data_IF_328018674731
#
_entry.id   IF_328018674731
#
_cell.length_a   1.000
_cell.length_b   1.000
_cell.length_c   1.000
_cell.angle_alpha   90.00
_cell.angle_beta   90.00
_cell.angle_gamma   90.00
#
_symmetry.space_group_name_H-M   'P 1'
#
loop_
_entity.id
_entity.type
_entity.pdbx_description
1 polymer ?
#
# COMPACT_ATOMS: atom_id res chain seq x y z
N UNK A 1 -9.92 -27.64 28.14
CA UNK A 1 -10.27 -26.29 27.57
C UNK A 1 -9.93 -25.24 28.12
N UNK A 2 -9.48 -25.17 29.30
CA UNK A 2 -8.42 -23.82 29.54
C UNK A 2 -6.82 -23.57 29.28
N UNK A 3 -6.46 -24.51 28.43
CA UNK A 3 -5.37 -24.86 27.69
C UNK A 3 -5.11 -24.04 26.63
N UNK A 4 -6.06 -24.30 25.67
CA UNK A 4 -6.56 -23.57 24.62
C UNK A 4 -7.28 -22.08 24.58
N UNK A 5 -7.67 -21.52 25.32
CA UNK A 5 -8.18 -20.35 25.72
C UNK A 5 -6.74 -19.62 26.01
N UNK A 6 -5.59 -20.11 26.99
CA UNK A 6 -4.60 -19.60 26.84
C UNK A 6 -3.36 -19.24 26.12
N UNK A 7 -3.65 -19.99 25.02
CA UNK A 7 -2.39 -20.12 24.05
C UNK A 7 -2.94 -19.25 22.74
N UNK A 8 -4.70 -19.06 22.69
CA UNK A 8 -5.35 -17.67 22.06
C UNK A 8 -5.07 -16.62 22.34
N UNK A 9 -5.38 -16.55 23.72
CA UNK A 9 -4.96 -14.64 24.24
C UNK A 9 -3.50 -14.52 24.13
N UNK A 10 -2.52 -15.86 24.51
CA UNK A 10 -1.23 -15.34 24.24
C UNK A 10 -0.85 -14.81 22.60
N UNK A 11 -1.58 -15.78 21.27
CA UNK A 11 -1.37 -15.50 19.97
C UNK A 11 -2.00 -14.03 19.85
N UNK A 12 -3.27 -13.58 20.84
CA UNK A 12 -3.97 -12.66 20.52
C UNK A 12 -2.94 -11.21 20.92
N UNK A 13 -2.45 -11.76 21.60
CA UNK A 13 -2.03 -10.46 22.51
C UNK A 13 -0.28 -10.51 22.06
N UNK A 14 0.05 -11.02 20.89
CA UNK A 14 0.98 -11.23 20.23
C UNK A 14 0.91 -10.64 18.79
N UNK A 15 2.15 -10.88 18.15
CA UNK A 15 2.28 -10.37 16.81
C UNK A 15 0.23 -10.91 15.63
N UNK A 16 -0.08 -12.17 16.55
CA UNK A 16 -1.04 -13.07 15.62
C UNK A 16 -2.20 -12.15 15.63
N UNK A 17 -2.64 -11.04 16.60
CA UNK A 17 -2.95 -9.99 16.56
C UNK A 17 -3.61 -8.79 15.92
N UNK A 18 -2.10 -8.76 15.11
CA UNK A 18 -1.96 -8.28 13.91
C UNK A 18 -2.54 -8.62 12.71
N UNK A 19 -2.22 -10.11 12.39
CA UNK A 19 -2.90 -10.34 11.57
C UNK A 19 -4.61 -10.65 11.18
N UNK A 20 -4.88 -10.64 12.09
CA UNK A 20 -6.31 -11.03 12.66
C UNK A 20 -6.91 -10.21 12.49
N UNK A 21 -6.45 -8.27 13.45
CA UNK A 21 -6.35 -7.05 12.54
C UNK A 21 -6.99 -6.57 11.08
N UNK A 22 -5.19 -7.19 10.83
CA UNK A 22 -5.22 -6.92 9.08
C UNK A 22 -6.14 -7.69 8.12
N UNK A 23 -6.33 -8.82 8.85
CA UNK A 23 -7.37 -9.57 8.03
C UNK A 23 -8.69 -8.68 8.33
N UNK A 24 -9.40 -8.77 8.81
CA UNK A 24 -10.37 -7.86 9.27
C UNK A 24 -10.57 -6.23 8.47
N UNK A 25 -9.45 -5.77 8.53
CA UNK A 25 -9.27 -4.44 7.87
C UNK A 25 -9.83 -4.51 6.35
N UNK A 26 -9.01 -5.45 6.22
CA UNK A 26 -8.75 -6.04 4.18
C UNK A 26 -10.49 -6.88 3.89
N UNK A 27 -10.94 -7.50 4.73
CA UNK A 27 -12.19 -8.17 4.81
C UNK A 27 -13.21 -6.92 4.47
N UNK A 28 -13.54 -5.90 5.65
CA UNK A 28 -14.36 -4.83 5.57
C UNK A 28 -13.89 -3.42 4.52
N UNK A 29 -12.40 -3.77 3.93
CA UNK A 29 -12.47 -2.71 3.00
C UNK A 29 -12.77 -3.43 1.43
N UNK A 30 -12.55 -4.46 1.18
CA UNK A 30 -13.08 -5.18 -0.05
C UNK A 30 -14.67 -5.25 0.06
N UNK A 31 -15.11 -5.30 1.20
CA UNK A 31 -16.71 -6.04 1.29
C UNK A 31 -17.46 -4.77 0.98
N UNK A 32 -16.86 -3.32 1.58
CA UNK A 32 -17.09 -1.76 1.67
C UNK A 32 -17.32 -1.59 -0.06
N UNK A 33 -15.74 -1.99 -0.71
CA UNK A 33 -16.17 -1.90 -2.16
C UNK A 33 -16.60 -2.71 -2.91
N UNK A 34 -16.80 -3.74 -2.60
CA UNK A 34 -17.87 -4.28 -3.45
C UNK A 34 -19.44 -3.76 -3.52
N UNK A 35 -19.79 -4.09 -2.21
CA UNK A 35 -21.33 -2.96 -1.89
C UNK A 35 -21.17 -1.87 -2.61
N UNK A 36 -20.27 -0.70 -2.48
CA UNK A 36 -20.35 0.13 -3.04
C UNK A 36 -20.44 0.06 -4.43
N UNK A 37 -20.19 -0.85 -5.32
CA UNK A 37 -20.35 -1.44 -7.00
C UNK A 37 -21.66 -1.61 -6.91
N UNK A 38 -22.14 -2.20 -5.89
CA UNK A 38 -23.72 -2.22 -6.25
C UNK A 38 -24.90 -1.11 -6.10
N UNK A 39 -24.68 -0.22 -5.07
CA UNK A 39 -25.27 0.97 -4.46
C UNK A 39 -24.90 2.21 -5.76
N UNK A 40 -23.54 2.46 -6.25
CA UNK A 40 -23.53 3.46 -6.79
C UNK A 40 -23.77 3.02 -8.41
N UNK A 41 -24.09 4.03 -9.34
CA UNK A 41 -24.01 3.79 -10.35
C UNK A 41 -22.65 3.61 -11.29
N UNK A 42 -22.23 3.48 -12.73
CA UNK A 42 -21.35 2.70 -13.52
C UNK A 42 -20.13 3.98 -13.14
N UNK A 43 -20.50 5.40 -13.31
CA UNK A 43 -19.92 6.45 -13.72
C UNK A 43 -18.93 6.86 -12.30
N UNK A 44 -20.43 7.00 -10.91
CA UNK A 44 -20.02 7.07 -9.74
C UNK A 44 -18.99 6.49 -9.47
N UNK A 45 -19.01 5.30 -9.55
CA UNK A 45 -17.98 4.11 -8.53
C UNK A 45 -16.87 4.36 -9.32
N UNK A 46 -16.75 4.27 -10.74
CA UNK A 46 -15.33 5.05 -11.53
C UNK A 46 -14.76 5.53 -10.62
N UNK A 47 -15.45 6.95 -10.38
CA UNK A 47 -14.98 8.31 -9.63
C UNK A 47 -14.36 7.75 -8.44
N UNK A 48 -15.34 7.06 -7.82
CA UNK A 48 -14.89 6.64 -6.26
C UNK A 48 -13.61 5.63 -6.21
N UNK A 49 -13.65 4.92 -7.23
CA UNK A 49 -12.95 4.02 -7.33
C UNK A 49 -11.53 4.62 -7.73
N UNK A 50 -11.69 5.88 -8.84
CA UNK A 50 -10.11 6.03 -8.84
C UNK A 50 -9.04 7.51 -7.48
N UNK A 51 -10.52 7.55 -7.01
CA UNK A 51 -10.17 8.48 -5.62
C UNK A 51 -9.65 7.82 -4.36
N UNK A 52 -10.32 6.42 -4.31
CA UNK A 52 -9.27 5.54 -3.78
C UNK A 52 -7.93 4.78 -3.94
N UNK A 53 -7.60 5.06 -5.57
CA UNK A 53 -6.17 4.88 -5.74
C UNK A 53 -5.23 5.50 -6.17
N UNK A 54 -6.00 7.05 -5.88
CA UNK A 54 -5.19 8.56 -5.54
C UNK A 54 -4.60 8.37 -4.23
N UNK A 55 -5.89 8.19 -3.21
CA UNK A 55 -5.45 8.33 -1.89
C UNK A 55 -4.55 6.83 -1.44
N UNK A 56 -4.70 5.75 -2.15
CA UNK A 56 -3.43 4.84 -1.59
C UNK A 56 -2.01 5.29 -2.47
N UNK A 57 -2.07 6.17 -3.80
CA UNK A 57 -0.61 6.74 -3.86
C UNK A 57 -0.22 7.59 -2.62
N UNK A 58 -1.40 8.24 -2.20
CA UNK A 58 -1.06 9.44 -0.99
C UNK A 58 -0.83 8.80 0.04
N UNK A 59 -0.92 7.59 0.35
CA UNK A 59 -0.88 6.93 1.73
C UNK A 59 0.65 6.37 1.94
N UNK A 60 1.18 6.59 0.59
CA UNK A 60 2.54 5.78 0.58
C UNK A 60 3.61 7.10 1.86
N UNK A 61 3.39 8.30 1.75
CA UNK A 61 3.52 9.31 3.02
C UNK A 61 3.74 8.23 4.58
N UNK A 62 2.60 7.76 4.51
CA UNK A 62 2.13 7.28 5.72
C UNK A 62 3.12 5.93 6.14
N UNK A 63 3.38 5.24 4.90
CA UNK A 63 4.47 4.13 4.97
C UNK A 63 5.89 4.68 5.47
N UNK A 64 6.24 6.19 4.84
CA UNK A 64 7.98 6.40 4.69
C UNK A 64 7.80 6.77 6.26
N UNK A 65 6.90 7.49 6.63
CA UNK A 65 6.46 8.06 8.23
C UNK A 65 6.52 6.16 9.25
N UNK A 66 6.03 5.75 9.08
CA UNK A 66 5.50 4.28 10.31
C UNK A 66 6.85 3.55 10.05
N UNK A 67 7.74 3.70 8.63
CA UNK A 67 9.16 2.73 8.75
C UNK A 67 9.90 3.49 9.05
N UNK A 68 10.03 4.98 9.24
CA UNK A 68 10.97 5.65 10.02
C UNK A 68 10.98 5.75 11.15
N UNK A 69 9.56 5.66 11.64
CA UNK A 69 9.32 5.46 13.13
C UNK A 69 9.79 4.12 14.28
N UNK A 70 9.21 3.21 13.19
CA UNK A 70 9.50 2.30 13.85
C UNK A 70 10.73 1.72 13.86
N UNK A 71 11.94 1.77 12.87
CA UNK A 71 13.38 2.19 12.83
C UNK A 71 13.91 3.06 14.20
N UNK A 72 13.73 4.07 14.19
CA UNK A 72 14.53 4.74 15.11
C UNK A 72 14.36 4.59 16.52
N UNK A 73 13.00 4.05 16.85
CA UNK A 73 12.31 4.03 18.23
C UNK A 73 13.24 2.53 18.60
N UNK A 74 13.23 1.37 17.43
CA UNK A 74 14.21 0.38 17.66
C UNK A 74 15.90 0.60 17.89
N UNK A 75 16.43 1.54 16.91
CA UNK A 75 17.76 1.83 16.87
C UNK A 75 18.65 2.52 18.42
N UNK A 76 17.00 3.52 18.74
CA UNK A 76 17.59 4.77 19.88
C UNK A 76 16.69 4.14 21.08
N UNK A 77 16.52 2.68 21.97
CA UNK A 77 15.70 2.54 23.34
C UNK A 77 15.66 3.83 24.22
N UNK A 78 16.39 4.27 24.90
CA UNK A 78 16.62 4.91 25.81
C UNK A 78 16.35 6.50 25.28
N UNK A 79 16.21 6.33 23.98
CA UNK A 79 15.16 7.87 23.58
C UNK A 79 14.01 8.31 22.77
N UNK A 80 13.08 7.16 23.39
CA UNK A 80 11.73 6.68 22.66
C UNK A 80 10.99 7.74 22.65
N UNK A 81 10.63 8.67 24.14
CA UNK A 81 9.83 9.63 24.55
C UNK A 81 10.05 10.94 23.68
N UNK A 82 11.46 11.08 23.06
CA UNK A 82 12.43 12.15 22.47
C UNK A 82 11.77 11.85 21.15
N UNK A 83 11.82 10.52 20.53
CA UNK A 83 11.53 10.32 19.46
C UNK A 83 9.95 10.27 19.00
N UNK A 84 9.46 10.05 19.75
CA UNK A 84 7.69 9.52 19.79
C UNK A 84 7.30 11.04 19.39
N UNK A 85 7.74 12.23 20.29
CA UNK A 85 7.19 13.61 20.09
C UNK A 85 7.63 14.26 18.91
N UNK A 86 8.71 13.68 18.02
CA UNK A 86 9.80 14.23 16.88
C UNK A 86 8.90 13.47 15.82
N UNK A 87 8.11 12.18 15.86
CA UNK A 87 7.85 11.86 14.75
C UNK A 87 6.26 11.95 14.86
N UNK A 88 5.54 12.31 15.57
CA UNK A 88 4.14 12.67 16.41
C UNK A 88 3.99 14.63 15.34
N UNK A 89 4.94 15.17 15.97
CA UNK A 89 5.09 16.53 15.51
C UNK A 89 5.37 16.71 13.49
N UNK A 90 6.25 16.12 12.97
CA UNK A 90 6.44 15.76 11.93
C UNK A 90 5.57 15.11 11.38
N UNK A 91 4.75 14.18 11.58
CA UNK A 91 3.22 13.77 11.49
C UNK A 91 2.15 14.75 11.46
N UNK A 92 1.92 15.33 11.82
CA UNK A 92 1.10 16.31 11.88
C UNK A 92 1.11 17.50 10.71
N UNK A 93 2.54 18.07 10.87
CA UNK A 93 3.09 19.02 9.68
C UNK A 93 3.18 18.31 8.80
N UNK A 94 3.19 17.02 8.00
CA UNK A 94 3.45 16.33 7.20
C UNK A 94 2.16 16.28 6.47
N UNK A 95 1.28 15.60 7.16
CA UNK A 95 -0.63 15.90 7.42
C UNK A 95 -1.36 16.87 6.81
N UNK A 96 -0.97 18.40 7.60
CA UNK A 96 -1.94 19.18 7.29
C UNK A 96 -0.88 19.91 5.88
N UNK A 97 0.18 19.68 5.65
CA UNK A 97 1.24 19.65 4.41
C UNK A 97 0.62 19.15 3.61
N UNK A 98 0.53 17.65 3.13
CA UNK A 98 -0.59 17.05 2.79
C UNK A 98 -2.11 17.42 1.94
N UNK A 99 -2.59 17.69 2.98
CA UNK A 99 -3.89 18.02 3.05
C UNK A 99 -4.06 19.34 2.63
N UNK A 100 -3.11 20.27 2.71
CA UNK A 100 -3.15 21.73 2.40
C UNK A 100 -2.83 21.65 0.69
N UNK A 101 -1.84 21.39 0.42
CA UNK A 101 -1.53 20.94 -0.61
C UNK A 101 -2.43 20.17 -1.67
N UNK A 102 -3.35 19.09 -1.37
CA UNK A 102 -4.62 18.47 -1.81
C UNK A 102 -5.39 19.26 -2.17
N UNK A 103 -6.68 20.27 -1.07
CA UNK A 103 -7.14 21.19 -1.09
C UNK A 103 -6.56 22.71 -2.36
N UNK A 104 -5.25 22.58 -2.34
CA UNK A 104 -4.76 23.53 -3.74
C UNK A 104 -5.13 23.08 -4.81
N UNK A 105 -4.43 22.02 -5.03
CA UNK A 105 -5.52 20.95 -6.30
C UNK A 105 -6.12 20.41 -6.21
N UNK A 106 -7.06 20.25 -5.94
CA UNK A 106 -8.42 19.73 -5.66
C UNK A 106 -9.13 20.12 -7.19
N UNK A 107 -8.95 21.31 -7.94
CA UNK A 107 -8.72 21.74 -9.23
C UNK A 107 -8.62 20.74 -10.07
N UNK A 108 -7.24 20.85 -9.94
CA UNK A 108 -6.21 19.93 -10.43
C UNK A 108 -6.88 18.18 -10.52
N UNK A 109 -6.94 17.75 -9.63
CA UNK A 109 -7.70 16.34 -9.55
C UNK A 109 -9.22 15.88 -9.67
N UNK A 110 -10.05 16.85 -9.93
CA UNK A 110 -11.41 17.05 -10.10
C UNK A 110 -11.03 17.09 -12.03
N UNK A 111 -10.41 17.34 -12.92
CA UNK A 111 -9.79 17.53 -13.93
C UNK A 111 -9.42 16.56 -14.35
N UNK A 112 -8.50 15.39 -14.06
CA UNK A 112 -7.53 14.42 -14.30
C UNK A 112 -9.01 13.34 -13.59
N UNK A 113 -9.28 13.36 -12.79
CA UNK A 113 -10.11 12.31 -12.78
C UNK A 113 -11.59 12.23 -13.44
N UNK A 114 -12.15 13.43 -14.03
CA UNK A 114 -12.90 13.77 -14.51
C UNK A 114 -14.47 13.66 -13.29
N UNK A 115 -14.17 14.37 -12.71
CA UNK A 115 -14.89 14.38 -11.80
C UNK A 115 -16.27 15.79 -11.85
N UNK A 116 -17.60 15.17 -11.77
CA UNK A 116 -18.66 16.25 -11.49
C UNK A 116 -18.55 17.27 -10.96
N UNK A 117 -17.77 17.23 -9.84
CA UNK A 117 -17.73 18.70 -8.59
C UNK A 117 -16.41 18.42 -7.68
N UNK A 118 -15.85 19.45 -7.35
CA UNK A 118 -14.39 19.88 -6.69
C UNK A 118 -14.82 18.61 -5.55
N UNK A 119 -16.27 18.86 -4.54
CA UNK A 119 -16.84 18.14 -3.40
C UNK A 119 -15.95 16.49 -2.74
N UNK A 120 -15.69 15.76 -4.10
CA UNK A 120 -15.37 14.57 -3.66
C UNK A 120 -13.13 14.66 -3.63
N UNK A 121 -12.54 15.93 -4.86
CA UNK A 121 -11.48 15.96 -4.27
C UNK A 121 -10.88 16.14 -2.70
N UNK A 122 -12.20 17.83 -2.40
CA UNK A 122 -11.55 17.98 -0.95
C UNK A 122 -12.31 17.02 -0.22
N UNK A 123 -12.97 16.14 -0.47
CA UNK A 123 -13.04 14.84 0.76
C UNK A 123 -11.70 14.48 1.09
N UNK A 124 -11.25 13.88 -0.25
CA UNK A 124 -9.54 13.25 -0.32
C UNK A 124 -8.52 13.96 0.03
N UNK A 125 -8.89 15.61 0.07
CA UNK A 125 -7.70 15.84 0.97
C UNK A 125 -8.35 16.22 2.60
N UNK A 126 -9.00 15.61 3.00
CA UNK A 126 -9.69 15.61 4.14
C UNK A 126 -9.07 14.71 4.92
N UNK A 127 -9.33 13.11 3.90
CA UNK A 127 -8.74 11.59 5.00
C UNK A 127 -7.34 11.84 4.50
N UNK A 128 -6.66 12.09 3.56
CA UNK A 128 -5.20 12.70 3.84
C UNK A 128 -4.72 12.69 4.93
N UNK A 129 -5.07 13.75 5.57
CA UNK A 129 -4.68 14.29 6.88
C UNK A 129 -5.23 13.11 7.93
N UNK A 130 -5.84 12.27 8.15
CA UNK A 130 -5.98 11.23 9.44
C UNK A 130 -5.01 9.70 8.70
N UNK A 131 -5.02 9.68 7.34
CA UNK A 131 -4.13 8.78 6.61
C UNK A 131 -2.81 8.85 7.40
N UNK A 132 -2.17 10.04 6.97
CA UNK A 132 -0.91 10.52 7.10
C UNK A 132 -0.75 10.41 8.51
N UNK A 133 -1.66 10.96 9.54
CA UNK A 133 -1.21 10.88 11.18
C UNK A 133 -1.22 9.54 11.80
N UNK A 134 -2.31 8.38 11.00
CA UNK A 134 -2.11 7.53 11.32
C UNK A 134 -0.62 6.21 11.02
N UNK A 135 -0.01 6.81 9.99
CA UNK A 135 1.10 6.38 9.69
C UNK A 135 2.23 6.72 10.85
N UNK A 136 2.56 7.87 11.30
CA UNK A 136 3.27 7.84 12.10
C UNK A 136 3.10 7.22 13.47
N UNK A 137 1.69 6.78 14.33
CA UNK A 137 0.96 6.27 15.21
C UNK A 137 1.40 4.85 14.77
N UNK A 138 1.01 4.24 13.71
CA UNK A 138 1.15 2.83 13.67
C UNK A 138 2.86 2.44 13.86
N UNK A 139 3.69 3.36 12.73
CA UNK A 139 5.19 3.42 13.28
C UNK A 139 5.86 3.43 14.72
N UNK A 140 5.07 4.24 15.66
CA UNK A 140 5.25 4.18 16.91
C UNK A 140 5.23 2.97 17.66
N UNK A 141 3.93 2.93 17.61
CA UNK A 141 3.02 1.24 18.38
C UNK A 141 3.98 0.25 17.69
N UNK A 142 4.16 0.26 16.69
CA UNK A 142 5.49 -0.98 16.08
C UNK A 142 6.68 -1.00 16.83
N UNK A 143 7.42 0.26 16.54
CA UNK A 143 8.67 -0.10 17.05
C UNK A 143 8.69 -0.28 19.02
N UNK A 144 7.57 0.10 19.60
CA UNK A 144 7.66 -0.03 20.99
C UNK A 144 7.19 -1.35 21.03
N UNK A 145 6.84 -2.17 20.11
CA UNK A 145 5.97 -3.78 20.19
C UNK A 145 4.77 -3.97 21.04
N UNK A 146 4.05 -2.87 20.53
CA UNK A 146 2.70 -2.45 21.93
C UNK A 146 1.46 -3.47 20.31
N UNK A 147 1.61 -4.62 20.19
CA UNK A 147 0.96 -5.50 19.59
C UNK A 147 -0.55 -5.52 19.42
N UNK A 148 -1.15 -5.29 21.01
CA UNK A 148 -2.59 -5.24 21.40
C UNK A 148 -3.21 -3.92 20.71
N UNK A 149 -2.53 -2.68 20.97
CA UNK A 149 -2.90 -1.86 20.68
C UNK A 149 -3.11 -1.58 19.25
N UNK A 150 -2.04 -2.04 18.01
CA UNK A 150 -1.59 -2.13 17.04
C UNK A 150 -2.52 -2.72 16.44
N UNK A 151 -3.21 -4.17 17.11
CA UNK A 151 -4.23 -4.70 16.64
C UNK A 151 -5.62 -4.10 16.30
N UNK A 152 -5.96 -3.64 17.64
CA UNK A 152 -6.89 -2.68 16.92
C UNK A 152 -7.12 -1.51 16.37
N UNK A 153 -6.11 -1.19 16.32
CA UNK A 153 -5.76 0.34 15.25
C UNK A 153 -6.37 -0.43 13.88
N UNK A 154 -5.89 -1.78 13.43
CA UNK A 154 -5.64 -1.88 12.40
C UNK A 154 -7.73 -2.90 12.33
N UNK A 155 -8.12 -3.30 13.49
CA UNK A 155 -9.17 -3.58 13.12
C UNK A 155 -10.09 -2.34 13.02
N UNK A 156 -10.21 -1.23 13.86
CA UNK A 156 -10.61 0.16 13.82
C UNK A 156 -10.29 0.51 12.17
N UNK A 157 -9.01 0.32 11.54
CA UNK A 157 -9.65 0.43 10.37
C UNK A 157 -9.83 -0.22 8.93
N UNK A 158 -10.72 -0.98 9.62
CA UNK A 158 -12.02 -1.87 8.60
C UNK A 158 -13.63 -1.37 9.53
N UNK A 159 -13.83 -1.91 10.46
CA UNK A 159 -15.01 -1.88 10.86
C UNK A 159 -15.93 -0.95 11.05
N UNK A 160 -15.51 0.62 10.96
CA UNK A 160 -16.25 2.10 11.25
C UNK A 160 -16.31 1.98 9.54
N UNK A 161 -15.99 1.11 8.33
CA UNK A 161 -16.52 1.22 7.28
C UNK A 161 -17.93 1.02 6.89
N UNK A 162 -18.56 0.17 7.79
CA UNK A 162 -19.44 -0.93 7.53
C UNK A 162 -20.38 0.08 7.77
N UNK A 163 -20.53 1.23 8.73
CA UNK A 163 -21.16 2.28 8.89
C UNK A 163 -21.04 3.14 8.01
N UNK A 164 -20.30 3.59 7.25
CA UNK A 164 -20.18 4.26 5.68
C UNK A 164 -21.01 3.46 4.88
N UNK A 165 -21.56 2.40 4.95
CA UNK A 165 -22.59 1.76 3.93
C UNK A 165 -23.57 2.49 4.23
N UNK A 166 -23.91 2.67 5.43
CA UNK A 166 -25.36 3.56 5.90
C UNK A 166 -25.41 4.45 5.25
N UNK A 167 -24.66 5.19 5.32
CA UNK A 167 -24.38 6.76 5.25
C UNK A 167 -24.16 6.63 3.58
N UNK A 168 -23.92 5.62 2.40
CA UNK A 168 -23.64 5.53 1.36
C UNK A 168 -25.05 4.91 0.90
N UNK A 169 -26.34 4.37 1.38
CA UNK A 169 -27.14 3.89 0.75
C UNK A 169 -28.44 5.10 1.12
N UNK A 170 -27.88 6.16 2.28
CA UNK A 170 -28.80 7.38 2.22
C UNK A 170 -28.99 8.04 0.78
N UNK A 171 -27.76 8.26 0.70
CA UNK A 171 -26.64 9.40 -0.29
C UNK A 171 -25.81 8.55 -1.17
N UNK A 172 -26.26 8.09 -2.24
CA UNK A 172 -25.14 7.21 -2.87
C UNK A 172 -24.99 8.05 -4.03
N UNK A 173 -23.78 8.71 -3.61
CA UNK A 173 -22.69 9.37 -4.49
C UNK A 173 -20.91 9.04 -3.89
N UNK A 174 -20.39 9.72 -5.39
CA UNK A 174 -18.93 8.84 -4.68
C UNK A 174 -17.89 9.75 -3.68
N UNK A 175 -18.70 11.28 -3.40
CA UNK A 175 -18.00 11.69 -2.15
C UNK A 175 -18.39 11.13 -1.05
N UNK A 176 -19.77 10.65 -0.48
CA UNK A 176 -20.33 9.74 0.22
C UNK A 176 -19.47 8.45 0.68
N UNK A 177 -19.21 8.04 -0.68
CA UNK A 177 -18.59 6.83 -0.81
C UNK A 177 -17.37 6.69 -0.03
N UNK A 178 -16.61 7.58 -0.43
CA UNK A 178 -15.04 7.94 -0.14
C UNK A 178 -14.84 8.46 1.03
N UNK A 179 -16.12 9.15 1.62
CA UNK A 179 -15.91 9.89 3.26
C UNK A 179 -16.56 8.66 3.97
N UNK A 180 -17.23 7.89 3.62
CA UNK A 180 -17.62 6.32 3.99
C UNK A 180 -16.51 5.15 4.23
N UNK A 181 -15.55 5.20 3.13
CA UNK A 181 -14.58 4.15 3.53
C UNK A 181 -13.69 4.85 4.53
N UNK A 182 -13.28 6.20 4.48
CA UNK A 182 -12.62 7.35 5.49
C UNK A 182 -12.88 7.11 6.88
N UNK A 183 -13.86 6.36 7.13
CA UNK A 183 -14.18 6.23 8.66
C UNK A 183 -13.21 5.37 9.15
N UNK A 184 -12.41 4.51 8.40
CA UNK A 184 -11.62 3.45 8.85
C UNK A 184 -10.44 4.22 8.45
N UNK A 185 -9.90 5.64 8.38
CA UNK A 185 -8.44 5.97 8.66
C UNK A 185 -9.21 7.33 10.07
N UNK A 186 -10.27 7.82 9.91
CA UNK A 186 -10.69 8.71 11.42
C UNK A 186 -10.76 7.80 12.80
N UNK A 187 -11.16 6.41 13.21
CA UNK A 187 -10.82 5.70 14.03
C UNK A 187 -9.99 5.62 14.56
N UNK A 188 -9.14 4.75 13.69
CA UNK A 188 -7.68 4.45 14.37
C UNK A 188 -7.16 5.32 14.40
N UNK A 189 -7.08 6.78 14.19
CA UNK A 189 -6.19 8.03 14.28
C UNK A 189 -6.57 8.41 15.74
N UNK A 190 -8.17 8.18 16.18
CA UNK A 190 -8.52 8.72 17.40
C UNK A 190 -7.85 7.22 18.13
N UNK A 191 -7.77 6.37 17.99
CA UNK A 191 -7.35 5.34 19.64
C UNK A 191 -5.88 5.59 19.74
N UNK A 192 -5.24 5.79 18.24
CA UNK A 192 -4.00 5.81 18.60
C UNK A 192 -3.46 6.97 19.22
N UNK A 193 -4.29 8.25 19.11
CA UNK A 193 -3.87 9.62 19.83
C UNK A 193 -4.46 9.16 21.28
N UNK A 194 -5.79 8.50 21.85
CA UNK A 194 -6.07 7.87 22.69
C UNK A 194 -4.68 7.09 23.58
N UNK A 195 -4.77 5.88 22.91
CA UNK A 195 -3.22 5.12 23.45
C UNK A 195 -1.95 5.90 23.42
N UNK A 196 -1.44 6.88 22.58
CA UNK A 196 0.08 7.05 23.06
C UNK A 196 -0.30 8.68 23.93
N UNK A 197 -1.32 9.00 24.18
CA UNK A 197 -1.48 10.17 25.37
C UNK A 197 -1.03 9.65 26.70
N UNK A 198 -0.94 8.53 26.77
CA UNK A 198 -1.02 7.97 28.58
C UNK A 198 1.03 8.31 28.56
N UNK A 199 0.97 8.56 29.93
CA UNK A 199 2.52 9.28 29.88
C UNK A 199 3.23 7.82 30.26
N UNK A 200 4.26 7.84 30.04
CA UNK A 200 5.18 6.54 30.27
C UNK A 200 5.51 6.84 31.95
N UNK A 201 5.59 5.42 32.28
CA UNK A 201 6.22 4.67 33.79
C UNK A 201 7.85 4.73 33.93
N UNK A 202 8.15 4.60 32.22
CA UNK A 202 9.95 5.01 32.47
C UNK A 202 10.51 6.26 31.76
N UNK A 203 10.00 7.07 31.76
CA UNK A 203 10.31 8.60 31.47
C UNK A 203 10.95 8.55 32.47
N UNK A 204 12.94 8.76 32.06
CA UNK A 204 13.67 9.05 33.73
C UNK A 204 13.70 10.51 33.22
N UNK A 205 13.75 10.35 34.94
CA UNK A 205 13.42 12.52 34.88
C UNK A 205 15.01 13.13 34.69
N UNK A 206 14.93 13.80 33.48
CA UNK A 206 16.25 14.41 33.75
C UNK A 206 16.78 14.72 31.92
N UNK A 207 16.42 13.47 31.26
CA UNK A 207 16.71 14.28 29.70
C UNK A 207 16.30 15.53 28.96
N UNK A 208 17.63 16.22 29.01
CA UNK A 208 17.17 17.35 28.24
C UNK A 208 16.64 16.90 26.86
N UNK A 209 15.72 17.69 26.32
CA UNK A 209 14.74 17.12 25.26
C UNK A 209 15.47 18.52 23.99
N UNK A 210 16.62 18.02 23.75
CA UNK A 210 17.46 19.04 22.51
C UNK A 210 16.05 18.45 21.28
N UNK A 211 15.80 19.51 20.48
CA UNK A 211 14.59 19.58 19.67
C UNK A 211 15.61 18.51 18.46
N UNK A 212 15.06 17.37 18.04
CA UNK A 212 15.07 16.39 16.77
C UNK A 212 14.99 17.14 15.62
N UNK A 213 15.65 17.57 14.60
CA UNK A 213 15.36 18.04 13.78
C UNK A 213 14.25 17.43 13.00
N UNK A 214 13.47 18.42 12.42
CA UNK A 214 12.61 17.45 11.82
C UNK A 214 13.18 17.41 10.26
N UNK A 215 13.80 18.29 9.27
CA UNK A 215 14.36 17.79 8.49
C UNK A 215 14.77 16.72 7.84
N UNK A 216 15.73 15.96 8.38
CA UNK A 216 16.52 14.66 8.36
C UNK A 216 15.24 13.57 8.34
N UNK A 217 14.36 13.49 9.23
CA UNK A 217 13.63 13.22 9.66
C UNK A 217 12.04 12.72 8.30
N UNK A 218 11.61 13.76 7.54
CA UNK A 218 11.28 14.16 6.70
C UNK A 218 12.23 13.51 5.35
N UNK A 219 13.33 14.01 5.03
CA UNK A 219 13.86 13.71 3.99
C UNK A 219 14.54 12.08 4.24
N UNK A 220 14.14 11.43 5.15
CA UNK A 220 14.83 10.06 5.50
C UNK A 220 13.25 9.36 4.84
N UNK A 221 12.43 9.64 5.15
CA UNK A 221 10.93 9.07 5.08
C UNK A 221 10.70 9.34 3.71
N UNK A 222 10.84 10.34 3.06
CA UNK A 222 10.46 10.95 1.91
C UNK A 222 11.59 9.92 0.55
N UNK A 223 12.67 9.23 1.02
CA UNK A 223 13.89 8.80 0.30
C UNK A 223 13.32 6.91 0.49
N UNK A 224 12.63 6.64 1.79
CA UNK A 224 12.26 5.15 1.78
C UNK A 224 11.09 5.33 1.38
N UNK A 225 10.37 5.92 1.19
CA UNK A 225 8.72 6.40 -0.21
C UNK A 225 9.09 6.02 -1.38
N UNK A 226 10.14 6.70 -2.00
CA UNK A 226 10.46 6.77 -3.44
C UNK A 226 10.08 5.62 -4.35
N UNK A 227 10.56 4.39 -4.13
CA UNK A 227 10.21 2.89 -4.82
C UNK A 227 8.99 2.70 -4.73
N UNK A 228 8.38 2.81 -3.70
CA UNK A 228 7.08 2.60 -3.49
C UNK A 228 5.85 3.31 -3.81
N UNK A 229 6.37 5.01 -4.17
CA UNK A 229 5.56 5.70 -4.26
C UNK A 229 5.52 5.40 -5.67
N UNK A 230 6.47 5.26 -6.49
CA UNK A 230 6.48 5.04 -8.08
C UNK A 230 5.81 2.88 -8.18
N UNK A 231 5.56 2.70 -7.11
CA UNK A 231 5.22 1.59 -7.36
C UNK A 231 3.42 1.67 -7.26
N UNK A 232 3.55 2.34 -6.48
CA UNK A 232 2.02 2.54 -6.32
C UNK A 232 1.21 3.38 -7.50
N UNK A 233 1.91 4.69 -7.68
CA UNK A 233 1.41 5.16 -8.64
C UNK A 233 1.51 4.49 -10.24
N UNK A 234 2.21 3.78 -10.49
CA UNK A 234 2.55 2.79 -11.77
C UNK A 234 0.74 1.43 -11.24
N UNK A 235 0.90 1.00 -10.04
CA UNK A 235 -0.36 0.24 -9.75
C UNK A 235 -1.96 0.82 -9.62
N UNK A 236 -1.89 2.48 -9.81
CA UNK A 236 -2.96 3.11 -9.82
C UNK A 236 -3.31 4.18 -11.36
N UNK A 237 -2.31 4.42 -12.33
CA UNK A 237 -2.32 4.67 -13.26
C UNK A 237 -3.24 4.25 -14.36
N UNK A 238 -3.73 3.22 -13.87
CA UNK A 238 -4.56 2.67 -15.34
C UNK A 238 -5.90 3.08 -15.04
N UNK A 239 -6.63 3.09 -14.10
CA UNK A 239 -7.60 4.02 -13.55
C UNK A 239 -7.67 5.58 -13.72
N UNK A 240 -6.91 6.08 -13.59
CA UNK A 240 -6.67 7.43 -14.28
C UNK A 240 -6.50 7.44 -15.69
N UNK A 241 -5.79 6.96 -16.76
CA UNK A 241 -5.67 7.03 -17.33
C UNK A 241 -6.82 6.41 -18.41
N UNK A 242 -7.83 5.56 -17.86
CA UNK A 242 -8.78 4.95 -17.81
C UNK A 242 -10.42 6.25 -17.96
N UNK A 243 -10.27 6.77 -16.94
CA UNK A 243 -11.58 8.20 -17.03
C UNK A 243 -11.01 9.05 -17.94
N UNK A 244 -9.58 9.07 -18.11
CA UNK A 244 -9.29 10.01 -18.82
C UNK A 244 -9.42 9.70 -20.83
N UNK A 245 -9.32 9.12 -21.47
CA UNK A 245 -9.50 8.35 -22.46
C UNK A 245 -10.74 7.46 -22.44
N UNK A 246 -11.79 7.02 -21.83
CA UNK A 246 -12.72 6.41 -22.03
C UNK A 246 -14.50 6.94 -21.81
N UNK A 247 -15.09 7.11 -22.23
CA UNK A 247 -16.67 6.95 -21.61
C UNK A 247 -16.65 6.55 -20.38
N UNK A 248 -17.34 7.47 -19.47
CA UNK A 248 -17.44 7.34 -17.93
C UNK A 248 -18.19 5.90 -17.42
N UNK A 249 -19.40 5.84 -18.80
CA UNK A 249 -19.76 4.42 -18.57
C UNK A 249 -18.46 3.20 -18.49
N UNK A 250 -17.75 3.37 -19.33
CA UNK A 250 -16.40 2.91 -19.42
C UNK A 250 -15.57 2.38 -18.49
N UNK A 251 -15.18 3.61 -18.14
CA UNK A 251 -14.08 3.55 -17.07
C UNK A 251 -14.85 3.32 -15.69
N UNK A 252 -15.89 3.30 -15.22
CA UNK A 252 -17.09 2.78 -14.29
C UNK A 252 -16.41 1.03 -14.41
N UNK A 253 -16.75 0.59 -15.75
CA UNK A 253 -16.83 -0.90 -15.66
C UNK A 253 -15.83 -1.40 -15.85
N UNK A 254 -14.76 -0.58 -15.91
CA UNK A 254 -13.02 -0.57 -16.26
C UNK A 254 -12.63 -0.84 -14.53
N UNK A 255 -12.83 -0.22 -13.82
CA UNK A 255 -13.02 0.39 -12.51
C UNK A 255 -13.55 -1.64 -11.83
N UNK A 256 -14.72 -1.60 -12.45
CA UNK A 256 -15.05 -2.97 -11.63
C UNK A 256 -14.02 -4.58 -11.84
N UNK A 257 -13.66 -4.29 -13.07
CA UNK A 257 -12.50 -5.02 -13.46
C UNK A 257 -11.18 -5.21 -12.44
N UNK A 258 -11.06 -3.52 -12.14
CA UNK A 258 -10.08 -3.41 -11.26
C UNK A 258 -9.91 -3.99 -9.70
N UNK A 259 -10.85 -3.89 -9.80
CA UNK A 259 -11.34 -4.44 -7.98
C UNK A 259 -9.89 -5.76 -7.97
N UNK A 260 -10.47 -7.09 -9.34
CA UNK A 260 -10.03 -7.97 -9.22
C UNK A 260 -8.54 -8.19 -9.45
N UNK A 261 -7.82 -7.03 -10.12
CA UNK A 261 -6.64 -6.51 -9.47
C UNK A 261 -6.15 -6.49 -8.27
N UNK A 262 -6.72 -5.76 -8.09
CA UNK A 262 -6.23 -4.92 -6.64
C UNK A 262 -6.59 -6.36 -5.44
N UNK A 263 -7.63 -7.34 -5.68
CA UNK A 263 -7.72 -8.17 -5.05
C UNK A 263 -6.34 -9.39 -5.22
N UNK A 264 -6.09 -9.69 -6.15
CA UNK A 264 -4.98 -10.34 -6.74
C UNK A 264 -3.39 -10.02 -5.89
N UNK A 265 -3.46 -8.17 -6.31
CA UNK A 265 -1.64 -7.55 -5.55
C UNK A 265 -1.99 -8.00 -4.03
N UNK A 266 -3.50 -7.86 -3.27
CA UNK A 266 -3.32 -7.83 -1.75
C UNK A 266 -3.16 -9.40 -1.05
N UNK A 267 -3.71 -10.36 -1.87
CA UNK A 267 -3.48 -11.70 -1.59
C UNK A 267 -2.49 -12.14 -1.17
N UNK A 268 -1.17 -12.04 -1.89
CA UNK A 268 0.33 -12.43 -1.73
C UNK A 268 1.11 -11.52 -1.23
N UNK A 269 0.20 -10.37 -0.36
CA UNK A 269 0.90 -9.90 0.58
C UNK A 269 1.74 -10.34 1.91
N UNK A 270 1.07 -11.48 1.87
CA UNK A 270 1.62 -12.42 2.89
C UNK A 270 3.29 -12.61 3.11
N UNK A 271 3.11 -13.02 1.28
CA UNK A 271 4.30 -13.84 0.56
C UNK A 271 5.88 -12.88 0.98
N UNK A 272 5.16 -11.84 0.63
CA UNK A 272 6.14 -10.58 0.64
C UNK A 272 6.81 -10.49 1.85
N UNK A 273 5.69 -10.04 2.96
CA UNK A 273 6.39 -10.22 4.78
C UNK A 273 7.00 -11.49 5.08
N UNK A 274 6.79 -12.48 4.62
CA UNK A 274 7.82 -13.50 5.18
C UNK A 274 8.82 -13.62 4.29
N UNK A 275 8.91 -13.47 3.60
CA UNK A 275 10.57 -13.21 2.40
C UNK A 275 11.25 -12.16 2.74
N UNK A 276 10.40 -10.87 3.30
CA UNK A 276 10.81 -9.94 3.38
C UNK A 276 12.82 -9.81 4.19
N UNK A 277 12.45 -10.65 5.62
CA UNK A 277 13.65 -11.03 6.20
C UNK A 277 14.99 -11.86 4.98
N UNK A 278 14.56 -12.96 4.28
CA UNK A 278 15.46 -13.66 3.49
C UNK A 278 15.88 -12.62 2.01
N UNK A 279 14.88 -11.61 1.59
CA UNK A 279 15.39 -10.96 0.44
C UNK A 279 16.72 -10.16 0.68
N UNK A 280 16.55 -9.34 2.36
CA UNK A 280 17.46 -8.87 2.81
C UNK A 280 19.49 -9.67 3.09
N UNK A 281 18.61 -10.66 3.27
CA UNK A 281 20.12 -11.64 3.02
C UNK A 281 20.85 -12.00 1.64
N UNK A 282 21.86 -11.58 1.96
CA UNK A 282 23.17 -11.78 0.45
C UNK A 282 22.60 -12.89 0.01
N UNK A 283 23.02 -14.25 0.94
CA UNK A 283 23.23 -15.23 0.31
C UNK A 283 21.58 -16.28 0.58
N UNK A 284 20.75 -16.01 0.73
CA UNK A 284 19.45 -16.34 0.26
C UNK A 284 18.14 -15.43 -0.78
N UNK A 285 19.06 -14.30 -1.02
CA UNK A 285 18.59 -13.97 -1.70
C UNK A 285 17.90 -14.60 -2.81
N UNK A 286 18.77 -15.07 -3.93
CA UNK A 286 18.66 -15.63 -4.89
C UNK A 286 17.24 -16.69 -5.37
N UNK A 287 17.51 -17.32 -3.98
CA UNK A 287 16.42 -18.56 -3.71
C UNK A 287 15.15 -18.02 -3.20
N UNK A 288 15.20 -16.78 -1.96
CA UNK A 288 13.74 -16.18 -1.72
C UNK A 288 13.17 -14.94 -2.92
N UNK A 289 13.73 -15.14 -4.02
CA UNK A 289 13.15 -14.34 -5.45
C UNK A 289 12.14 -15.59 -6.26
N UNK A 290 13.47 -16.35 -6.30
CA UNK A 290 12.92 -17.76 -6.87
C UNK A 290 11.20 -17.93 -6.29
N UNK A 291 11.88 -18.84 -4.59
CA UNK A 291 10.51 -19.19 -4.03
C UNK A 291 9.32 -18.01 -3.95
N UNK A 292 9.77 -16.58 -3.63
CA UNK A 292 8.89 -15.95 -3.80
C UNK A 292 7.58 -15.82 -5.06
N UNK A 293 8.17 -15.60 -6.50
CA UNK A 293 8.21 -15.43 -7.72
C UNK A 293 7.26 -16.85 -8.31
N UNK A 294 7.93 -17.88 -8.09
CA UNK A 294 7.25 -19.23 -7.83
C UNK A 294 5.78 -19.30 -7.39
N UNK A 295 5.52 -18.70 -5.84
CA UNK A 295 4.85 -18.99 -5.27
C UNK A 295 3.19 -17.92 -5.40
N UNK A 296 4.06 -16.94 -5.70
CA UNK A 296 3.07 -15.37 -6.64
C UNK A 296 2.42 -16.39 -7.66
N UNK A 297 3.15 -16.13 -8.75
CA UNK A 297 3.01 -17.20 -10.28
C UNK A 297 1.51 -18.32 -10.05
N UNK A 298 2.05 -19.40 -8.91
CA UNK A 298 0.74 -20.38 -8.78
C UNK A 298 0.25 -19.89 -7.94
N UNK A 299 -0.41 -19.19 -7.22
CA UNK A 299 -1.38 -18.60 -6.75
C UNK A 299 -2.17 -17.60 -7.54
N UNK A 300 -1.41 -16.96 -8.65
CA UNK A 300 -1.97 -16.19 -9.42
C UNK A 300 -2.70 -16.90 -10.66
N UNK A 301 -2.04 -18.02 -11.02
CA UNK A 301 -2.44 -19.37 -11.85
C UNK A 301 -3.73 -19.76 -11.19
N UNK A 302 -3.94 -20.35 -9.92
CA UNK A 302 -4.81 -20.77 -9.51
C UNK A 302 -6.32 -19.89 -9.42
N UNK A 303 -5.72 -18.26 -8.96
CA UNK A 303 -7.26 -17.39 -8.62
C UNK A 303 -7.33 -16.87 -10.08
N UNK A 304 -6.80 -16.58 -11.13
CA UNK A 304 -7.14 -16.96 -12.68
C UNK A 304 -8.11 -17.99 -13.15
N UNK A 305 -7.58 -19.22 -12.95
CA UNK A 305 -8.10 -20.34 -13.19
C UNK A 305 -9.90 -20.00 -12.46
N UNK A 306 -9.60 -20.02 -10.84
CA UNK A 306 -11.02 -19.43 -10.38
C UNK A 306 -11.59 -18.61 -10.84
N UNK A 307 -10.99 -17.38 -11.72
CA UNK A 307 -12.01 -16.22 -12.20
C UNK A 307 -12.57 -16.85 -13.37
N UNK A 308 -11.95 -17.24 -14.56
CA UNK A 308 -12.30 -18.04 -14.97
C UNK A 308 -13.26 -19.09 -14.93
N UNK A 309 -13.40 -19.70 -14.06
CA UNK A 309 -14.82 -20.81 -13.95
C UNK A 309 -15.83 -19.94 -13.13
N UNK A 310 -15.44 -19.29 -12.10
CA UNK A 310 -17.00 -18.74 -11.05
C UNK A 310 -16.95 -17.19 -12.07
N UNK A 311 -16.27 -16.58 -12.81
CA UNK A 311 -17.21 -15.35 -12.79
C UNK A 311 -18.27 -15.23 -13.13
N UNK A 312 -18.80 -15.81 -13.86
CA UNK A 312 -20.53 -16.25 -14.88
C UNK A 312 -21.31 -16.57 -13.38
N UNK A 313 -20.78 -17.39 -12.60
CA UNK A 313 -21.25 -17.81 -11.50
C UNK A 313 -21.47 -16.57 -10.46
N UNK A 314 -20.51 -15.90 -10.18
CA UNK A 314 -20.61 -14.97 -9.12
C UNK A 314 -21.33 -13.61 -9.64
N UNK A 315 -20.97 -13.68 -11.07
CA UNK A 315 -22.49 -12.36 -11.86
C UNK A 315 -23.64 -12.71 -11.86
N UNK A 316 -24.21 -13.41 -11.51
CA UNK A 316 -25.41 -14.32 -11.30
C UNK A 316 -25.73 -14.15 -10.06
N UNK A 317 -24.94 -14.46 -9.00
CA UNK A 317 -25.26 -14.48 -7.82
C UNK A 317 -25.42 -12.93 -6.67
N UNK A 318 -24.50 -12.21 -7.20
CA UNK A 318 -24.33 -10.86 -7.11
C UNK A 318 -26.08 -10.09 -7.42
N UNK A 319 -26.33 -10.87 -8.87
CA UNK A 319 -27.27 -9.75 -9.96
C UNK A 319 -26.89 -8.85 -9.72
N UNK A 320 -25.06 -8.30 -10.74
CA UNK A 320 -24.79 -7.12 -11.00
C UNK A 320 -24.75 -7.09 -12.27
N UNK A 321 -25.33 -6.61 -12.53
CA UNK A 321 -25.23 -6.10 -14.60
C UNK A 321 -23.80 -5.53 -14.94
N UNK A 322 -22.92 -4.68 -13.90
CA UNK A 322 -22.04 -4.24 -14.33
C UNK A 322 -20.71 -4.99 -14.11
N UNK A 323 -21.07 -6.34 -13.48
CA UNK A 323 -19.94 -7.83 -13.23
C UNK A 323 -20.19 -8.46 -14.73
N UNK A 324 -21.47 -8.93 -14.97
CA UNK A 324 -22.12 -9.33 -15.90
C UNK A 324 -21.08 -8.46 -17.70
N UNK A 325 -21.13 -7.24 -17.30
CA UNK A 325 -20.91 -6.63 -18.47
C UNK A 325 -19.17 -6.59 -19.06
N UNK A 326 -18.42 -7.36 -17.27
CA UNK A 326 -17.27 -7.48 -17.79
C UNK A 326 -16.76 -8.82 -17.37
N UNK A 327 -17.64 -9.48 -17.19
CA UNK A 327 -17.39 -11.42 -17.03
C UNK A 327 -16.42 -11.63 -17.90
N UNK A 328 -16.38 -11.83 -19.07
CA UNK A 328 -15.32 -12.79 -20.51
C UNK A 328 -13.90 -11.99 -20.08
N UNK A 329 -13.90 -10.64 -19.72
CA UNK A 329 -12.57 -10.36 -19.68
C UNK A 329 -11.58 -10.19 -18.17
N UNK A 330 -13.06 -10.57 -17.24
CA UNK A 330 -11.88 -10.15 -15.70
C UNK A 330 -10.59 -11.40 -15.33
N UNK A 331 -10.84 -12.41 -16.10
CA UNK A 331 -9.21 -12.69 -15.71
C UNK A 331 -8.57 -12.26 -16.39
N UNK A 332 -8.30 -11.46 -17.61
CA UNK A 332 -7.24 -10.24 -18.14
C UNK A 332 -6.83 -9.61 -16.85
N UNK A 333 -7.64 -8.84 -15.94
CA UNK A 333 -7.16 -8.40 -14.57
C UNK A 333 -6.54 -9.33 -13.84
N UNK A 334 -6.97 -10.45 -13.63
CA UNK A 334 -6.43 -11.39 -12.49
C UNK A 334 -4.92 -11.44 -12.84
N UNK A 335 -5.08 -11.50 -13.93
CA UNK A 335 -3.27 -11.67 -14.89
C UNK A 335 -2.61 -10.27 -14.15
N UNK A 336 -3.06 -9.45 -14.57
CA UNK A 336 -2.81 -7.92 -14.02
C UNK A 336 -2.16 -7.58 -12.76
N UNK A 337 -3.17 -8.22 -11.89
CA UNK A 337 -2.87 -8.39 -11.01
C UNK A 337 -1.99 -9.37 -9.78
N UNK A 338 -1.49 -10.27 -10.72
CA UNK A 338 -0.50 -11.04 -10.61
C UNK A 338 0.70 -10.37 -10.93
N UNK A 339 1.44 -9.87 -11.93
CA UNK A 339 2.21 -9.10 -12.43
C UNK A 339 2.51 -8.07 -11.87
N UNK A 340 1.53 -7.38 -11.03
CA UNK A 340 1.72 -5.93 -10.37
C UNK A 340 2.14 -6.56 -9.23
N UNK A 341 1.67 -7.87 -8.73
CA UNK A 341 2.21 -8.50 -7.18
C UNK A 341 3.75 -8.74 -7.42
N UNK A 342 3.78 -9.57 -8.67
CA UNK A 342 5.30 -9.59 -9.18
C UNK A 342 6.48 -8.40 -8.71
N UNK A 343 5.85 -7.53 -9.41
CA UNK A 343 6.67 -6.05 -9.10
C UNK A 343 6.63 -5.35 -8.28
N UNK A 344 5.59 -5.67 -7.07
CA UNK A 344 5.84 -5.50 -5.96
C UNK A 344 6.82 -6.10 -4.70
N UNK A 345 7.10 -7.63 -5.09
CA UNK A 345 8.04 -8.84 -4.48
C UNK A 345 9.16 -7.68 -5.15
N UNK A 346 9.24 -7.28 -6.17
CA UNK A 346 10.83 -7.10 -6.92
C UNK A 346 11.01 -6.01 -6.54
N UNK A 347 10.26 -5.08 -6.24
CA UNK A 347 10.73 -3.75 -5.55
C UNK A 347 10.78 -4.08 -4.42
N UNK A 348 10.53 -4.65 -3.62
CA UNK A 348 10.77 -4.87 -2.29
C UNK A 348 12.48 -5.83 -2.02
N UNK A 349 12.85 -6.41 -2.98
CA UNK A 349 13.94 -7.11 -2.91
C UNK A 349 14.72 -6.31 -3.20
N UNK A 350 14.56 -4.88 -4.36
CA UNK A 350 15.22 -4.23 -4.49
C UNK A 350 15.54 -3.06 -3.27
N UNK A 351 14.33 -2.44 -2.95
CA UNK A 351 14.72 -2.01 -2.00
C UNK A 351 15.16 -2.04 -0.28
N UNK A 352 15.67 -3.52 -0.78
CA UNK A 352 16.24 -4.12 0.65
C UNK A 352 17.78 -4.18 0.29
N UNK A 353 18.21 -3.87 -1.22
CA UNK A 353 19.53 -3.43 -1.51
C UNK A 353 20.26 -2.16 -1.78
N UNK A 354 18.94 -1.06 -1.23
CA UNK A 354 18.79 0.42 -1.91
C UNK A 354 19.49 1.00 -3.30
N UNK A 355 19.06 -0.19 -4.51
CA UNK A 355 19.27 -0.25 -5.63
C UNK A 355 18.56 0.96 -6.44
N UNK A 356 19.31 2.09 -6.91
CA UNK A 356 18.16 2.93 -7.31
C UNK A 356 18.19 2.20 -8.58
N UNK A 357 18.83 1.76 -9.85
CA UNK A 357 18.24 1.11 -11.67
C UNK A 357 16.57 0.70 -11.48
N UNK A 358 16.28 -0.07 -10.20
CA UNK A 358 14.94 -0.62 -10.14
C UNK A 358 14.19 0.76 -10.55
N UNK A 359 14.47 1.47 -9.42
CA UNK A 359 13.23 2.38 -9.15
C UNK A 359 13.21 3.82 -10.74
N UNK A 360 14.19 3.75 -11.30
CA UNK A 360 14.09 4.23 -12.51
C UNK A 360 13.18 3.39 -13.86
N UNK A 361 13.36 1.82 -13.51
CA UNK A 361 12.99 1.00 -14.30
C UNK A 361 10.91 1.64 -14.35
N UNK A 362 10.77 1.59 -12.85
CA UNK A 362 9.59 1.68 -12.68
C UNK A 362 8.89 2.77 -12.88
N UNK A 363 9.63 3.65 -12.92
CA UNK A 363 9.06 5.52 -13.26
C UNK A 363 8.75 4.89 -15.01
N UNK A 364 10.17 4.82 -15.21
CA UNK A 364 10.06 4.39 -16.96
C UNK A 364 8.82 3.55 -17.27
N UNK A 365 8.58 2.81 -17.00
CA UNK A 365 6.90 2.33 -17.10
C UNK A 365 6.44 3.02 -16.39
N UNK A 366 5.84 3.85 -16.11
CA UNK A 366 4.66 4.47 -15.24
C UNK A 366 3.94 5.57 -16.89
N UNK A 367 5.48 5.82 -17.06
CA UNK A 367 5.63 7.17 -18.18
C UNK A 367 5.41 6.45 -19.08
N UNK A 368 5.77 4.92 -19.84
CA UNK A 368 4.99 4.44 -21.08
C UNK A 368 3.69 3.73 -20.74
N UNK A 369 3.51 3.26 -19.54
CA UNK A 369 2.07 3.22 -19.27
C UNK A 369 0.60 4.32 -19.74
N UNK A 370 1.48 5.75 -19.58
CA UNK A 370 0.51 6.63 -19.51
C UNK A 370 0.75 7.15 -21.01
N UNK A 371 1.70 7.27 -21.42
CA UNK A 371 1.51 7.67 -22.88
C UNK A 371 0.89 6.42 -24.10
N UNK A 372 1.55 5.20 -23.44
CA UNK A 372 0.58 3.99 -24.37
C UNK A 372 -0.66 3.81 -24.27
N UNK A 373 -1.38 4.16 -23.03
CA UNK A 373 -2.24 4.13 -22.55
C UNK A 373 -3.26 5.32 -22.71
N UNK A 374 -2.93 6.93 -23.06
CA UNK A 374 -3.69 7.73 -23.91
C UNK A 374 -3.85 7.30 -25.34
N UNK A 375 -3.11 6.66 -26.12
CA UNK A 375 -3.32 6.37 -27.22
C UNK A 375 -4.41 5.23 -27.55
N UNK A 376 -5.02 4.57 -26.57
CA UNK A 376 -6.07 3.85 -26.56
C UNK A 376 -7.41 4.34 -26.65
N UNK A 377 -8.58 3.74 -27.08
CA UNK A 377 -9.95 3.94 -27.58
C UNK A 377 -11.22 3.02 -26.74
N UNK A 378 -10.69 1.57 -26.37
CA UNK A 378 -11.13 1.00 -25.88
C UNK A 378 -10.48 0.33 -24.53
N UNK A 379 -11.73 -0.55 -23.25
CA UNK A 379 -11.17 -0.68 -22.60
C UNK A 379 -10.12 -2.09 -22.54
N UNK A 380 -9.95 -2.65 -23.55
CA UNK A 380 -9.34 -4.15 -23.99
C UNK A 380 -8.00 -3.96 -24.47
N UNK A 381 -8.03 -2.59 -25.36
CA UNK A 381 -6.66 -1.93 -25.55
C UNK A 381 -5.96 -1.74 -24.52
N UNK A 382 -6.65 -0.50 -23.69
CA UNK A 382 -6.07 -0.16 -22.75
C UNK A 382 -5.42 -1.67 -21.31
N UNK A 383 -6.37 -2.42 -21.12
CA UNK A 383 -5.74 -3.48 -20.51
C UNK A 383 -4.68 -4.14 -20.85
N UNK A 384 -5.03 -4.21 -22.66
CA UNK A 384 -3.51 -4.59 -23.12
C UNK A 384 -1.92 -4.11 -22.37
N UNK A 385 -2.43 -3.14 -23.21
CA UNK A 385 -1.49 -2.14 -22.99
C UNK A 385 -0.70 -2.20 -21.59
N UNK A 386 -1.74 -2.15 -20.47
CA UNK A 386 -1.00 -2.14 -19.02
C UNK A 386 -0.62 -3.50 -18.92
N UNK A 387 -0.99 -4.77 -19.01
CA UNK A 387 -0.57 -6.10 -19.40
C UNK A 387 0.79 -6.06 -19.71
N UNK A 388 1.10 -5.68 -21.08
CA UNK A 388 1.90 -5.53 -21.71
C UNK A 388 3.91 -5.16 -20.91
N UNK A 389 3.15 -3.66 -20.52
CA UNK A 389 3.85 -2.59 -19.80
C UNK A 389 4.30 -3.65 -18.92
N UNK A 390 3.23 -4.28 -18.13
CA UNK A 390 3.62 -4.42 -16.86
C UNK A 390 4.31 -5.77 -16.48
N UNK A 391 4.45 -6.64 -17.91
CA UNK A 391 4.93 -7.88 -17.97
C UNK A 391 6.37 -7.61 -18.56
N UNK A 392 6.60 -6.85 -19.25
CA UNK A 392 8.12 -6.65 -19.61
C UNK A 392 8.63 -5.59 -18.29
N UNK A 393 8.19 -5.07 -17.68
CA UNK A 393 8.72 -4.47 -16.42
C UNK A 393 9.46 -5.67 -15.36
N UNK A 394 8.02 -6.56 -15.15
CA UNK A 394 8.42 -7.83 -14.34
C UNK A 394 9.64 -8.59 -14.87
N UNK A 395 9.85 -9.05 -16.11
CA UNK A 395 10.83 -9.70 -16.72
C UNK A 395 12.18 -8.88 -16.68
N UNK A 396 12.08 -7.34 -16.57
CA UNK A 396 13.56 -6.52 -16.59
C UNK A 396 14.03 -6.63 -14.94
N UNK A 397 13.12 -6.79 -14.14
CA UNK A 397 13.28 -5.97 -12.64
C UNK A 397 13.44 -7.82 -12.02
N UNK A 398 13.17 -8.89 -12.40
CA UNK A 398 13.04 -10.34 -12.19
C UNK A 398 14.77 -10.48 -12.87
N UNK A 399 15.29 -10.09 -14.02
CA UNK A 399 16.86 -9.93 -14.53
C UNK A 399 17.40 -9.54 -14.05
N UNK A 400 17.83 -8.19 -13.21
CA UNK A 400 17.95 -7.36 -12.88
C UNK A 400 17.91 -7.66 -11.04
N UNK A 401 17.09 -8.29 -10.88
CA UNK A 401 17.64 -8.93 -9.49
C UNK A 401 18.22 -10.41 -9.34
N UNK A 402 18.37 -11.06 -10.95
CA UNK A 402 19.19 -11.82 -10.55
C UNK A 402 20.50 -11.91 -10.46
N UNK A 403 21.04 -11.16 -11.67
CA UNK A 403 22.03 -10.50 -12.15
C UNK A 403 23.40 -9.82 -11.26
N UNK A 404 22.52 -9.05 -10.58
CA UNK A 404 23.30 -8.35 -9.29
C UNK A 404 24.15 -9.01 -8.43
N UNK A 405 24.55 -10.23 -8.45
CA UNK A 405 25.01 -11.16 -7.58
C UNK A 405 26.72 -11.32 -8.06
N UNK A 406 27.59 -10.47 -8.99
CA UNK A 406 28.66 -10.56 -9.11
C UNK A 406 29.51 -9.54 -8.20
N UNK A 407 30.11 -10.22 -6.97
CA UNK A 407 30.77 -9.37 -6.03
C UNK A 407 31.91 -8.79 -6.93
N UNK A 408 32.13 -7.44 -7.27
CA UNK A 408 33.26 -6.75 -7.56
C UNK A 408 34.36 -7.35 -6.87
N UNK A 409 35.65 -8.37 -7.39
CA UNK A 409 36.10 -8.93 -6.84
C UNK A 409 37.51 -7.87 -6.58
N UNK A 410 36.65 -7.26 -5.50
CA UNK A 410 38.36 -6.15 -4.59
C UNK A 410 39.18 -6.99 -4.09
N UNK A 411 40.04 -8.15 -5.09
CA UNK A 411 41.37 -8.52 -4.54
C UNK A 411 41.90 -8.00 -3.35
N UNK A 412 41.53 -8.35 -2.20
CA UNK A 412 41.95 -8.11 -0.73
C UNK A 412 43.86 -8.88 -0.88
N UNK A 413 44.84 -8.56 -2.23
CA UNK A 413 45.89 -9.12 -2.45
C UNK A 413 47.06 -8.16 -1.63
N UNK A 414 47.60 -8.03 -0.40
CA UNK A 414 48.74 -8.25 0.04
C UNK A 414 48.74 -7.00 1.08
N UNK A 415 48.58 -7.05 2.01
CA UNK A 415 49.56 -6.45 3.01
C UNK A 415 49.56 -7.53 4.34
N UNK A 416 50.36 -8.54 4.35
CA UNK A 416 51.02 -8.94 5.75
C UNK A 416 51.68 -8.17 6.10
N UNK A 417 52.10 -7.25 7.31
CA UNK A 417 53.16 -6.64 7.89
C UNK A 417 54.13 -8.10 8.83
N UNK A 418 55.24 -7.73 7.91
CA UNK A 418 56.31 -8.46 8.25
C UNK A 418 56.30 -8.58 10.26
N UNK A 419 56.35 -9.50 11.04
CA UNK A 419 56.79 -9.57 12.38
C UNK A 419 58.31 -9.25 12.09
N UNK A 420 58.53 -7.84 12.97
CA UNK A 420 59.99 -7.38 13.27
C UNK A 420 60.26 -8.18 14.77
N UNK A 421 61.15 -9.36 14.37
CA UNK A 421 61.53 -9.50 15.47
C UNK A 421 62.72 -8.79 16.07
N UNK A 422 62.24 -8.56 17.25
CA UNK A 422 63.61 -7.87 17.94
C UNK A 422 64.36 -8.45 19.16
N UNK A 423 65.09 -8.76 19.42
CA UNK A 423 66.00 -9.32 20.75
C UNK A 423 65.61 -8.93 21.90
#
# INVERSE_FOLDING_TARGET
MSGTIGSLRRFLGGSGGIVVGTAVMNFCTFGFTIVAAGILDTSSYGAFFALLNLLMVISVVNLGLQATAARRIVAEPGSVARIEHAILRVGYLTALAVGGALVVLSPAVTWLLQLDSVVPALVLAGLAVPTTIMGAQVGILQGEKRWVALSWVYVLAGVPRIAGLALLWAHPTEAIALFGSGLGFIAPVLLGWWVLRRPRVDALPGGRTEPTASGPLVREALHSAQALLAFYALASVDIVVARHVLTDHASGLYAVGLLVAKTMLYLPQFVVIVMFPSLASAHQRRRAVLRGTTAILAMGAVCTLGVLLLSRTAADVLHSEKMQAVEDHLWLFAVLGTLLSLIQLLVYATLARQGRRAIHLVWAALAVCVVAGAATTTPTQLLSVMIGVTAVLTAALFVTSLRSESPSGASVGGLVPAATRAD
#
